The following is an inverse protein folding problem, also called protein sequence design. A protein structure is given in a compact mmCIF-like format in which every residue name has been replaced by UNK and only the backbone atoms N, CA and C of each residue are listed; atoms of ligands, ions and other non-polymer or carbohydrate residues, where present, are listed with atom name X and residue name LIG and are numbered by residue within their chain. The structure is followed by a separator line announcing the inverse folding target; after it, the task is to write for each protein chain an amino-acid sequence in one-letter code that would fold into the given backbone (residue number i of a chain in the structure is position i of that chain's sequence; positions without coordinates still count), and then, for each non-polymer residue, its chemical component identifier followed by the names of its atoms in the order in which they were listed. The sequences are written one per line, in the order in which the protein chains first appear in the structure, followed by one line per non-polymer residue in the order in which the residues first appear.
data_IF_964356985324
#
_entry.id   IF_964356985324
#
_cell.length_a   1.000
_cell.length_b   1.000
_cell.length_c   1.000
_cell.angle_alpha   90.00
_cell.angle_beta   90.00
_cell.angle_gamma   90.00
#
_symmetry.space_group_name_H-M   'P 1'
#
loop_
_entity.id
_entity.type
_entity.pdbx_description
1 polymer ?
#
# COMPACT_ATOMS: atom_id res chain seq x y z
N UNK A 1 -2.43 15.23 12.50
CA UNK A 1 -2.95 15.71 13.24
C UNK A 1 -3.65 17.49 13.83
N UNK A 2 -4.44 18.34 13.92
CA UNK A 2 -4.41 19.24 15.08
C UNK A 2 -3.43 19.23 15.94
N UNK A 3 -3.69 18.66 16.66
CA UNK A 3 -3.44 17.67 18.21
C UNK A 3 -2.18 16.42 18.15
N UNK A 4 -1.49 16.56 17.01
CA UNK A 4 -0.10 15.93 16.88
C UNK A 4 -0.75 14.39 17.61
N UNK A 5 -1.72 14.02 16.94
CA UNK A 5 -2.46 12.70 17.94
C UNK A 5 -2.32 11.82 16.87
N UNK A 6 -2.00 11.88 15.20
CA UNK A 6 -2.04 11.03 14.04
C UNK A 6 -1.50 11.72 13.10
N UNK A 7 -0.54 11.18 12.62
CA UNK A 7 0.20 11.16 10.75
C UNK A 7 -1.33 10.96 9.95
N UNK A 8 -1.83 12.37 9.26
CA UNK A 8 -2.46 12.29 7.99
C UNK A 8 -2.33 12.62 7.05
N UNK A 9 -2.77 12.27 6.08
CA UNK A 9 -2.30 12.14 4.47
C UNK A 9 -3.59 12.35 4.22
N UNK A 10 -4.77 13.35 4.08
CA UNK A 10 -5.78 13.61 3.56
C UNK A 10 -6.51 14.97 3.52
N UNK A 11 -6.87 15.23 2.36
CA UNK A 11 -7.61 16.54 2.07
C UNK A 11 -8.70 16.23 1.18
N UNK A 12 -10.07 17.35 1.10
CA UNK A 12 -10.96 17.48 0.32
C UNK A 12 -10.81 17.88 -1.65
N UNK A 13 -10.71 16.57 -2.08
CA UNK A 13 -10.69 17.35 -3.35
C UNK A 13 -9.50 17.11 -3.83
N UNK A 14 -9.06 15.85 -3.60
CA UNK A 14 -7.56 14.96 -3.91
C UNK A 14 -7.92 14.83 -5.34
N UNK A 15 -7.13 14.56 -6.36
CA UNK A 15 -6.98 13.65 -7.46
C UNK A 15 -6.97 12.26 -7.23
N UNK A 16 -6.84 10.97 -8.11
CA UNK A 16 -7.15 9.72 -7.92
C UNK A 16 -5.44 9.41 -7.24
N UNK A 17 -4.48 9.52 -8.00
CA UNK A 17 -3.04 9.58 -7.65
C UNK A 17 -2.83 10.13 -6.43
N UNK A 18 -3.40 11.41 -6.07
CA UNK A 18 -2.87 11.85 -4.61
C UNK A 18 -3.77 11.15 -3.63
N UNK A 19 -5.17 10.51 -3.63
CA UNK A 19 -5.39 9.45 -2.97
C UNK A 19 -4.81 8.22 -2.78
N UNK A 20 -4.13 7.77 -3.99
CA UNK A 20 -3.42 6.59 -3.77
C UNK A 20 -1.98 6.67 -3.03
N UNK A 21 -1.45 7.57 -3.11
CA UNK A 21 -0.15 8.06 -2.25
C UNK A 21 -0.20 8.24 -1.10
N UNK A 22 -1.84 8.92 -0.80
CA UNK A 22 -2.06 9.39 0.76
C UNK A 22 -2.18 7.88 1.37
N UNK A 23 -3.02 6.71 0.71
CA UNK A 23 -3.24 5.36 1.25
C UNK A 23 -1.65 4.85 1.15
N UNK A 24 -0.58 4.84 0.16
CA UNK A 24 0.78 4.09 0.26
C UNK A 24 1.24 4.88 1.44
N UNK A 25 1.07 6.29 1.55
CA UNK A 25 1.76 7.03 3.20
C UNK A 25 1.33 6.38 4.68
N UNK A 26 -0.55 6.30 4.29
CA UNK A 26 -0.53 6.18 5.66
C UNK A 26 -0.11 4.58 5.89
N UNK A 27 -0.21 3.60 4.86
CA UNK A 27 1.04 2.33 5.35
C UNK A 27 1.67 2.20 5.15
N UNK A 28 2.81 3.17 5.23
CA UNK A 28 4.16 3.47 5.36
C UNK A 28 4.68 3.60 6.71
N UNK A 29 5.23 2.84 7.09
CA UNK A 29 5.71 3.08 8.85
C UNK A 29 7.51 3.64 8.76
N UNK A 30 7.49 4.64 9.01
CA UNK A 30 9.00 5.01 8.75
C UNK A 30 10.05 4.73 9.50
N UNK A 31 9.45 4.13 10.82
CA UNK A 31 10.51 3.99 11.65
C UNK A 31 10.06 2.10 12.15
N UNK A 32 11.34 1.44 12.30
CA UNK A 32 11.25 0.08 13.05
C UNK A 32 11.10 -0.11 14.34
N UNK A 33 10.00 -0.17 14.89
CA UNK A 33 9.24 -0.21 16.15
C UNK A 33 10.18 -1.24 17.14
N UNK A 34 11.07 -2.37 16.97
CA UNK A 34 11.85 -3.59 16.80
C UNK A 34 10.90 -4.66 16.57
N UNK A 35 9.49 -4.46 15.74
CA UNK A 35 8.78 -5.57 15.54
C UNK A 35 8.72 -5.87 14.16
N UNK A 36 9.74 -4.80 13.36
CA UNK A 36 9.04 -4.51 11.78
C UNK A 36 8.54 -3.13 10.90
N UNK A 37 8.46 -2.82 10.33
CA UNK A 37 7.64 -1.67 9.35
C UNK A 37 6.16 -2.24 9.24
N UNK A 38 5.21 -1.44 8.98
CA UNK A 38 3.84 -1.79 9.23
C UNK A 38 2.81 -1.45 10.00
N UNK A 39 1.92 -1.52 9.91
CA UNK A 39 0.57 -1.66 10.82
C UNK A 39 0.23 -2.75 11.21
N UNK A 40 0.08 -2.86 12.99
CA UNK A 40 -0.67 -3.95 13.09
C UNK A 40 -1.72 -4.27 13.25
N UNK A 41 -2.73 -3.02 12.84
CA UNK A 41 -4.20 -3.55 13.10
C UNK A 41 -4.19 -2.14 11.88
N UNK A 42 -5.22 -2.80 10.83
CA UNK A 42 -5.95 -2.20 9.67
C UNK A 42 -7.43 -1.75 10.21
N UNK A 43 -7.68 -0.15 10.00
CA UNK A 43 -9.45 0.13 9.95
C UNK A 43 -9.67 0.56 8.55
N UNK A 44 -10.22 -0.15 7.74
CA UNK A 44 -10.30 -0.20 6.57
C UNK A 44 -12.36 0.13 5.90
N UNK A 45 -12.52 0.66 5.19
CA UNK A 45 -13.83 0.92 4.66
C UNK A 45 -13.46 1.45 3.14
N UNK A 46 -14.33 0.34 2.58
CA UNK A 46 -14.25 -0.12 1.38
C UNK A 46 -13.18 -0.67 0.81
N UNK A 47 -12.36 -1.13 1.41
CA UNK A 47 -11.14 -2.36 1.15
C UNK A 47 -9.93 -1.77 0.57
N UNK A 48 -9.96 -0.36 0.46
CA UNK A 48 -8.68 0.10 -0.70
C UNK A 48 -7.25 0.01 0.16
N UNK A 49 -6.85 -0.25 1.30
CA UNK A 49 -5.54 -0.06 2.02
C UNK A 49 -5.29 -1.82 2.05
N UNK A 50 -6.29 -2.45 2.14
CA UNK A 50 -6.30 -4.43 2.17
C UNK A 50 -5.93 -4.25 0.61
N UNK A 51 -6.53 -4.09 -0.30
CA UNK A 51 -6.05 -4.30 -1.34
C UNK A 51 -4.83 -3.77 -2.56
N UNK A 52 -4.38 -2.90 -1.61
CA UNK A 52 -2.88 -1.96 -1.91
C UNK A 52 -2.17 -3.10 -1.42
N UNK A 53 -2.26 -4.00 -0.34
CA UNK A 53 -1.34 -4.08 0.42
C UNK A 53 -1.46 -6.12 -0.20
N UNK A 54 -2.72 -6.86 -0.57
CA UNK A 54 -3.13 -8.02 -0.89
C UNK A 54 -2.23 -7.85 -2.09
N UNK A 55 -2.22 -6.74 -3.27
CA UNK A 55 -1.88 -6.71 -5.16
C UNK A 55 -0.10 -6.46 -4.65
N UNK A 56 0.28 -5.50 -3.71
CA UNK A 56 1.73 -5.47 -3.57
C UNK A 56 2.37 -6.45 -3.22
N UNK A 57 1.73 -7.42 -2.26
CA UNK A 57 2.30 -9.13 -1.70
C UNK A 57 2.50 -10.08 -3.18
N UNK A 58 1.29 -10.00 -3.87
CA UNK A 58 1.54 -10.45 -5.00
C UNK A 58 2.45 -10.25 -6.47
N UNK A 59 2.49 -8.99 -6.53
CA UNK A 59 3.74 -8.51 -7.30
C UNK A 59 4.99 -8.80 -6.68
N UNK A 60 5.23 -8.56 -5.36
CA UNK A 60 6.32 -8.78 -5.18
C UNK A 60 6.90 -10.37 -5.13
N UNK A 61 5.78 -11.33 -4.74
CA UNK A 61 6.15 -12.61 -4.67
C UNK A 61 6.37 -13.39 -5.92
N UNK A 62 5.83 -12.54 -7.37
CA UNK A 62 5.77 -12.98 -8.55
C UNK A 62 7.18 -12.34 -9.64
N UNK A 63 7.76 -11.01 -8.52
CA UNK A 63 9.60 -10.64 -8.87
C UNK A 63 9.93 -11.27 -8.14
N UNK A 64 9.94 -12.09 -6.90
CA UNK A 64 11.13 -12.67 -5.97
C UNK A 64 10.89 -14.16 -6.95
N UNK A 65 10.27 -14.60 -7.46
CA UNK A 65 10.13 -15.70 -8.28
C UNK A 65 11.13 -15.79 -9.96
N UNK A 66 10.77 -14.47 -10.56
CA UNK A 66 11.23 -14.53 -12.07
C UNK A 66 11.11 -12.74 -12.30
N UNK A 67 11.39 -12.03 -11.53
CA UNK A 67 11.50 -10.43 -12.03
C UNK A 67 10.29 -9.88 -12.48
N UNK A 68 9.31 -10.42 -12.34
CA UNK A 68 8.14 -9.93 -13.14
C UNK A 68 7.48 -8.79 -12.23
N UNK A 69 6.87 -7.20 -13.25
CA UNK A 69 7.05 -6.47 -12.66
C UNK A 69 5.30 -6.33 -13.16
N UNK A 70 4.69 -5.53 -12.11
CA UNK A 70 2.92 -5.14 -12.82
C UNK A 70 2.79 -4.39 -13.63
N UNK A 71 2.17 -4.58 -14.80
CA UNK A 71 1.82 -3.71 -15.57
C UNK A 71 0.84 -3.18 -15.83
N UNK A 72 0.76 -1.78 -15.74
CA UNK A 72 -0.86 -0.68 -15.59
C UNK A 72 -1.47 -0.78 -16.90
N UNK A 73 -0.76 -1.53 -18.09
CA UNK A 73 -1.45 -1.28 -19.32
C UNK A 73 -2.78 -3.16 -18.59
N UNK A 74 -2.38 -3.34 -18.35
CA UNK A 74 -2.74 -4.70 -18.37
C UNK A 74 -4.56 -4.78 -18.26
N UNK A 75 -5.18 -3.53 -17.26
CA UNK A 75 -6.22 -3.40 -17.20
C UNK A 75 -6.72 -2.10 -17.64
N UNK A 76 -8.25 -1.40 -17.80
CA UNK A 76 -9.01 -0.59 -18.32
C UNK A 76 -9.41 0.33 -17.37
N UNK A 77 -9.05 0.06 -16.12
CA UNK A 77 -9.60 0.59 -15.17
C UNK A 77 -8.70 1.73 -14.49
N UNK A 78 -8.90 2.65 -14.47
CA UNK A 78 -7.56 3.64 -14.14
C UNK A 78 -7.76 3.88 -12.46
N UNK A 79 -8.16 3.90 -11.71
CA UNK A 79 -7.67 3.88 -10.40
C UNK A 79 -6.56 2.41 -10.40
N UNK A 80 -7.25 1.33 -10.78
CA UNK A 80 -6.47 -0.32 -10.64
C UNK A 80 -4.70 -0.02 -11.44
N UNK A 81 -5.04 1.07 -12.73
CA UNK A 81 -3.51 1.83 -13.07
C UNK A 81 -2.56 2.36 -12.27
N UNK A 82 -3.27 3.15 -11.32
CA UNK A 82 -2.52 4.15 -10.84
C UNK A 82 -1.99 3.00 -9.49
N UNK A 83 -2.93 1.82 -9.15
CA UNK A 83 -1.78 1.28 -8.03
C UNK A 83 -1.00 0.16 -8.42
N UNK A 84 -1.22 -0.19 -9.52
CA UNK A 84 -0.11 -1.02 -10.20
C UNK A 84 0.93 -0.56 -10.35
N UNK A 85 1.05 0.79 -11.09
CA UNK A 85 2.25 1.67 -11.28
C UNK A 85 3.03 2.22 -10.02
N UNK A 86 2.22 2.22 -8.37
CA UNK A 86 2.93 2.17 -7.27
C UNK A 86 3.55 1.57 -6.88
N UNK A 87 2.94 0.29 -7.15
CA UNK A 87 3.71 -1.19 -6.97
C UNK A 87 5.01 -1.37 -8.05
N UNK A 88 4.72 -1.26 -8.87
CA UNK A 88 6.13 -0.97 -10.18
C UNK A 88 6.82 -0.04 -9.68
N UNK A 89 6.39 1.31 -9.52
CA UNK A 89 7.67 2.14 -9.16
C UNK A 89 8.73 2.02 -7.50
N UNK A 90 8.07 0.87 -6.59
CA UNK A 90 8.59 0.59 -5.49
C UNK A 90 9.27 -0.70 -5.62
N UNK A 91 8.89 -1.51 -6.44
CA UNK A 91 9.97 -2.68 -6.75
C UNK A 91 11.47 -2.68 -7.81
N UNK A 92 11.15 -0.95 -9.05
CA UNK A 92 11.90 -0.91 -9.73
C UNK A 92 13.11 0.31 -8.85
N UNK A 93 12.75 0.71 -7.93
CA UNK A 93 13.18 1.51 -6.40
C UNK A 93 14.37 0.62 -5.75
N UNK A 94 13.70 -0.77 -5.68
CA UNK A 94 13.96 -1.45 -4.70
C UNK A 94 13.79 -2.05 -3.91
N UNK A 95 12.21 -1.78 -3.45
CA UNK A 95 11.77 -2.08 -2.33
C UNK A 95 10.81 -3.25 -2.68
N UNK A 96 11.28 -3.93 -2.64
CA UNK A 96 10.74 -5.47 -3.04
C UNK A 96 10.38 -6.83 -2.00
N UNK A 97 10.01 -6.25 -0.79
CA UNK A 97 9.52 -7.15 0.55
C UNK A 97 8.90 -5.94 1.91
N UNK A 98 8.40 -4.75 0.81
CA UNK A 98 8.04 -4.00 1.71
C UNK A 98 6.52 -4.56 2.66
N UNK A 99 5.25 -5.10 1.09
CA UNK A 99 4.38 -5.50 1.32
C UNK A 99 4.45 -6.78 1.85
N UNK A 100 5.18 -7.94 1.59
CA UNK A 100 5.15 -9.11 2.50
C UNK A 100 5.81 -8.89 4.00
N UNK A 101 6.37 -7.94 4.00
CA UNK A 101 6.83 -7.20 5.46
C UNK A 101 5.07 -7.08 6.33
N UNK A 102 4.53 -6.51 5.59
CA UNK A 102 3.31 -5.20 5.99
C UNK A 102 2.29 -6.62 6.01
N UNK A 103 2.11 -7.33 5.33
CA UNK A 103 1.46 -8.53 5.23
C UNK A 103 1.57 -9.58 6.23
N UNK A 104 3.03 -9.81 6.77
CA UNK A 104 3.18 -10.65 8.00
C UNK A 104 3.15 -10.67 9.06
N UNK A 105 3.16 -8.67 9.70
CA UNK A 105 3.28 -7.98 10.82
C UNK A 105 1.78 -7.84 11.00
N UNK A 106 1.00 -7.74 10.09
CA UNK A 106 -0.65 -7.18 9.83
C UNK A 106 -0.87 -8.75 10.74
N UNK A 107 -2.18 -8.23 11.70
CA UNK A 107 -3.02 -9.45 13.07
C UNK A 107 -4.20 -9.18 12.66
N UNK A 108 -4.63 -8.36 11.55
CA UNK A 108 -6.25 -8.38 11.36
C UNK A 108 -6.55 -6.80 10.46
N UNK A 109 -8.11 -7.09 10.00
CA UNK A 109 -8.11 -5.39 9.47
C UNK A 109 -9.57 -5.77 9.97
N UNK A 110 -10.21 -4.38 10.82
CA UNK A 110 -12.12 -4.33 10.64
C UNK A 110 -12.64 -3.94 9.41
N UNK A 111 -13.16 -4.15 8.43
CA UNK A 111 -13.86 -3.50 7.71
C UNK A 111 -15.52 -2.72 7.71
N UNK A 112 -15.44 -1.58 7.13
CA UNK A 112 -16.70 -0.74 7.35
C UNK A 112 -17.35 -1.32 6.54
N UNK A 113 -17.32 -1.68 5.68
CA UNK A 113 -18.25 -1.71 3.97
C UNK A 113 -18.00 -2.90 3.08
#
# INVERSE_FOLDING_TARGET
ARDESAAVFAWKGETLEEYWECTLSAVTWPEDDGKGHGPDIIVDDGGDMTLLIHEGKKAEDAFAKDGTLPDPSSTDNEEFKIVLSIIKRLLEAGETDKWNKIAARCKGVSEET
#
